data_IF_531244395359
#
_entry.id   IF_531244395359
#
_cell.length_a   1.000
_cell.length_b   1.000
_cell.length_c   1.000
_cell.angle_alpha   90.00
_cell.angle_beta   90.00
_cell.angle_gamma   90.00
#
_symmetry.space_group_name_H-M   'P 1'
#
loop_
_entity.id
_entity.type
_entity.pdbx_description
1 polymer ?
#
# COMPACT_ATOMS: atom_id res chain seq x y z
N UNK A 1 -19.35 -18.69 -24.82
CA UNK A 1 -18.51 -18.08 -24.88
C UNK A 1 -18.46 -16.65 -24.08
N UNK A 2 -17.84 -16.40 -23.02
CA UNK A 2 -17.41 -15.44 -22.12
C UNK A 2 -16.94 -14.24 -22.50
N UNK A 3 -17.89 -13.10 -22.50
CA UNK A 3 -17.11 -11.96 -23.21
C UNK A 3 -16.04 -11.66 -22.51
N UNK A 4 -16.54 -11.15 -20.66
CA UNK A 4 -15.23 -10.89 -20.00
C UNK A 4 -13.72 -11.26 -20.25
N UNK A 5 -14.16 -12.70 -20.54
CA UNK A 5 -12.61 -13.42 -20.60
C UNK A 5 -12.09 -13.51 -22.24
N UNK A 6 -12.53 -12.91 -23.09
CA UNK A 6 -11.86 -12.12 -24.62
C UNK A 6 -11.88 -10.82 -24.39
N UNK A 7 -11.69 -10.02 -23.31
CA UNK A 7 -11.65 -8.94 -22.89
C UNK A 7 -10.63 -8.56 -22.58
N UNK A 8 -10.19 -9.68 -21.57
CA UNK A 8 -9.15 -9.68 -20.22
C UNK A 8 -8.15 -8.71 -21.07
N UNK A 9 -7.38 -9.62 -22.11
CA UNK A 9 -6.07 -8.80 -22.84
C UNK A 9 -5.98 -7.26 -23.00
N UNK A 10 -7.41 -6.71 -22.99
CA UNK A 10 -7.70 -5.28 -23.47
C UNK A 10 -7.56 -4.18 -21.93
N UNK A 11 -7.20 -4.66 -21.00
CA UNK A 11 -7.11 -4.35 -19.84
C UNK A 11 -5.58 -3.95 -19.49
N UNK A 12 -5.32 -2.56 -19.67
CA UNK A 12 -4.15 -1.92 -19.51
C UNK A 12 -3.68 -1.93 -18.09
N UNK A 13 -4.42 -1.56 -17.02
CA UNK A 13 -4.31 -1.65 -15.91
C UNK A 13 -5.15 -1.70 -14.82
N UNK A 14 -5.46 -2.38 -13.38
CA UNK A 14 -6.27 -1.69 -12.55
C UNK A 14 -5.77 -0.77 -11.62
N UNK A 15 -6.63 -0.17 -11.32
CA UNK A 15 -6.03 0.64 -10.28
C UNK A 15 -7.21 1.56 -9.12
N UNK A 16 -6.89 1.56 -7.75
CA UNK A 16 -7.94 2.33 -7.01
C UNK A 16 -7.01 3.13 -7.01
N UNK A 17 -8.18 4.38 -6.55
CA UNK A 17 -8.19 5.65 -5.89
C UNK A 17 -8.04 5.42 -4.41
N UNK A 18 -6.84 6.19 -3.56
CA UNK A 18 -6.53 6.63 -2.78
C UNK A 18 -6.91 7.61 -1.84
N UNK A 19 -7.32 8.28 -1.08
CA UNK A 19 -7.78 9.64 -0.75
C UNK A 19 -5.82 10.08 0.12
N UNK A 20 -6.15 11.50 -0.27
CA UNK A 20 -5.00 11.86 0.60
C UNK A 20 -5.50 13.77 1.28
N UNK A 21 -5.82 13.67 2.39
CA UNK A 21 -5.71 14.63 3.11
C UNK A 21 -5.34 15.82 3.04
N UNK A 22 -3.72 15.74 2.79
CA UNK A 22 -2.54 16.63 2.22
C UNK A 22 -1.57 16.19 0.99
N UNK A 23 -1.89 16.46 0.39
CA UNK A 23 -1.66 16.03 -1.18
C UNK A 23 -0.19 15.46 -1.57
N UNK A 24 0.35 17.02 -0.89
CA UNK A 24 1.48 16.61 -0.57
C UNK A 24 2.69 15.94 0.45
N UNK A 25 1.89 15.71 1.03
CA UNK A 25 2.81 15.18 2.38
C UNK A 25 2.42 13.69 1.87
N UNK A 26 1.26 13.14 1.52
CA UNK A 26 1.01 11.89 1.37
C UNK A 26 1.94 11.32 0.34
N UNK A 27 2.08 12.19 -1.15
CA UNK A 27 2.98 11.85 -2.10
C UNK A 27 4.40 11.84 -1.61
N UNK A 28 5.01 12.13 -0.55
CA UNK A 28 6.16 12.47 0.25
C UNK A 28 6.04 11.23 0.99
N UNK A 29 5.11 10.76 1.14
CA UNK A 29 5.24 9.31 2.16
C UNK A 29 5.64 8.19 1.63
N UNK A 30 4.91 8.33 0.37
CA UNK A 30 4.79 6.84 -0.57
C UNK A 30 6.22 7.03 -1.90
N UNK A 31 6.94 8.67 -1.92
CA UNK A 31 8.00 8.41 -2.30
C UNK A 31 9.12 7.49 -1.31
N UNK A 32 8.87 8.28 0.23
CA UNK A 32 10.07 7.43 0.74
C UNK A 32 10.19 6.19 1.26
N UNK A 33 8.67 5.49 1.02
CA UNK A 33 8.52 3.94 0.62
C UNK A 33 9.14 3.64 -0.51
N UNK A 34 9.59 3.99 -1.92
CA UNK A 34 9.89 3.88 -2.62
C UNK A 34 8.83 3.72 -3.93
N UNK A 35 7.89 4.13 -3.59
CA UNK A 35 7.14 4.21 -5.03
C UNK A 35 7.21 5.62 -5.87
N UNK A 36 7.09 4.79 -7.12
CA UNK A 36 7.64 5.95 -8.14
C UNK A 36 6.26 6.69 -8.39
N UNK A 37 6.46 7.92 -8.73
CA UNK A 37 5.25 8.94 -8.74
C UNK A 37 5.15 9.50 -10.22
N UNK A 38 3.91 9.66 -10.95
CA UNK A 38 3.61 9.92 -12.00
C UNK A 38 2.68 10.67 -12.09
N UNK A 39 2.69 12.47 -12.00
CA UNK A 39 2.09 13.38 -11.90
C UNK A 39 0.74 12.93 -13.11
N UNK A 40 -0.41 12.99 -12.87
CA UNK A 40 -1.60 13.47 -13.59
C UNK A 40 -2.25 13.98 -13.70
N UNK A 41 -1.83 15.81 -12.97
CA UNK A 41 -2.46 17.31 -12.52
C UNK A 41 -1.79 17.68 -11.16
N UNK A 42 -2.16 19.07 -10.41
CA UNK A 42 -2.00 19.39 -9.76
C UNK A 42 -1.98 18.40 -7.96
N UNK A 43 -3.10 17.21 -8.43
CA UNK A 43 -3.30 16.56 -7.23
C UNK A 43 -3.85 15.73 -7.09
N UNK A 44 -3.13 14.86 -8.56
CA UNK A 44 -3.47 13.61 -8.91
C UNK A 44 -2.08 12.93 -8.86
N UNK A 45 -1.62 11.71 -8.91
CA UNK A 45 -0.76 11.14 -9.53
C UNK A 45 -0.68 9.40 -9.20
N UNK A 46 -0.53 8.75 -10.75
CA UNK A 46 -0.02 7.22 -10.15
C UNK A 46 1.02 7.11 -9.45
N UNK A 47 1.06 5.96 -8.45
CA UNK A 47 1.80 5.72 -7.15
C UNK A 47 2.39 3.98 -8.00
N UNK A 48 3.80 4.08 -7.85
CA UNK A 48 3.79 2.26 -8.47
C UNK A 48 4.90 1.77 -7.86
N UNK A 49 4.62 0.19 -7.39
CA UNK A 49 5.80 -0.50 -7.42
C UNK A 49 6.28 -1.47 -8.30
N UNK A 50 6.98 -1.46 -9.48
CA UNK A 50 6.94 -2.31 -10.40
C UNK A 50 5.80 -2.10 -11.50
N UNK A 51 5.08 -3.30 -11.54
CA UNK A 51 3.08 -3.08 -12.41
C UNK A 51 2.22 -2.78 -11.34
N UNK A 52 2.50 -2.70 -10.21
CA UNK A 52 1.53 -2.86 -9.18
C UNK A 52 1.53 -0.86 -8.97
N UNK A 53 0.32 -0.17 -9.28
CA UNK A 53 0.13 1.13 -9.06
C UNK A 53 -1.42 1.10 -8.17
N UNK A 54 -1.45 2.60 -7.86
CA UNK A 54 -2.57 2.88 -7.50
C UNK A 54 -2.73 4.53 -7.90
N UNK A 55 -4.00 5.67 -7.79
CA UNK A 55 -3.84 6.76 -7.91
C UNK A 55 -4.18 7.70 -6.51
N UNK A 56 -3.28 7.76 -6.30
CA UNK A 56 -3.04 8.83 -4.85
C UNK A 56 -3.68 10.44 -6.11
N UNK A 57 -5.24 10.45 -4.93
CA UNK A 57 -5.80 11.93 -5.48
C UNK A 57 -6.16 13.07 -3.89
N UNK A 58 -6.09 14.35 -4.47
CA UNK A 58 -6.16 14.81 -3.03
C UNK A 58 -7.92 14.96 -3.22
N UNK A 59 -8.30 14.33 -2.42
CA UNK A 59 -9.71 14.33 -1.95
C UNK A 59 -9.67 13.46 -1.26
N UNK A 60 -10.69 14.07 0.12
CA UNK A 60 -10.46 13.29 1.45
C UNK A 60 -11.91 13.03 2.17
N UNK A 61 -12.62 12.28 2.45
CA UNK A 61 -13.18 11.96 3.01
C UNK A 61 -12.59 11.25 4.66
N UNK A 62 -13.09 11.65 5.72
CA UNK A 62 -12.35 10.94 6.90
C UNK A 62 -12.70 9.60 7.13
N UNK A 63 -14.17 9.30 6.77
CA UNK A 63 -14.87 7.98 7.40
C UNK A 63 -14.66 6.98 6.75
N UNK A 64 -14.28 7.19 5.25
CA UNK A 64 -13.99 6.85 3.89
C UNK A 64 -12.18 5.97 4.27
N UNK A 65 -11.23 7.20 4.78
CA UNK A 65 -9.85 6.78 4.99
C UNK A 65 -9.73 5.98 5.87
N UNK A 66 -10.26 5.79 6.94
CA UNK A 66 -10.43 5.30 8.28
C UNK A 66 -10.89 4.26 8.05
N UNK A 67 -11.01 3.35 6.98
CA UNK A 67 -11.94 2.34 6.82
C UNK A 67 -11.50 1.85 5.58
N UNK A 68 -10.55 2.49 5.10
CA UNK A 68 -9.76 1.57 3.39
C UNK A 68 -8.60 0.99 3.93
N UNK A 69 -7.96 0.25 3.50
CA UNK A 69 -7.32 -1.17 3.39
C UNK A 69 -6.92 -1.28 2.26
N UNK A 70 -5.04 -0.95 2.21
CA UNK A 70 -4.20 -1.96 0.91
C UNK A 70 -3.55 -3.19 1.12
N UNK A 71 -3.86 -4.09 0.94
CA UNK A 71 -2.78 -5.21 1.08
C UNK A 71 -1.74 -5.65 -0.11
N UNK A 72 -0.41 -5.72 0.83
CA UNK A 72 0.81 -5.88 -0.60
C UNK A 72 1.27 -7.27 0.20
N UNK A 73 1.21 -8.50 -0.93
CA UNK A 73 1.61 -9.90 -0.48
C UNK A 73 2.97 -9.75 -0.92
N UNK A 74 4.04 -10.05 -0.03
CA UNK A 74 5.49 -9.88 -0.78
C UNK A 74 6.06 -11.14 -0.13
N UNK A 75 7.17 -11.70 -1.01
CA UNK A 75 8.28 -12.83 -0.84
C UNK A 75 8.59 -12.84 0.86
N UNK A 76 8.98 -11.85 1.26
CA UNK A 76 10.12 -11.85 2.61
C UNK A 76 9.22 -10.01 3.07
N UNK A 77 8.07 -10.48 4.53
CA UNK A 77 8.01 -9.70 5.03
C UNK A 77 8.85 -9.17 6.20
N UNK A 78 10.39 -9.62 6.52
CA UNK A 78 11.14 -8.91 7.38
C UNK A 78 12.30 -8.16 6.02
N UNK A 79 12.01 -8.16 5.61
CA UNK A 79 13.06 -7.42 4.24
C UNK A 79 11.95 -6.04 4.29
N UNK A 80 10.92 -5.95 4.23
CA UNK A 80 10.18 -5.01 3.92
C UNK A 80 9.87 -4.24 5.11
N UNK A 81 9.90 -5.11 6.40
CA UNK A 81 9.47 -4.54 7.77
C UNK A 81 10.96 -3.55 8.07
N UNK A 82 12.09 -4.36 7.62
CA UNK A 82 13.70 -3.52 7.48
C UNK A 82 13.50 -1.95 7.12
N UNK A 83 13.47 -1.99 5.96
CA UNK A 83 12.92 -1.00 5.02
C UNK A 83 12.30 0.03 6.30
N UNK A 84 11.01 -0.44 5.91
CA UNK A 84 10.01 0.51 6.67
C UNK A 84 10.47 1.28 8.11
N UNK A 85 10.67 0.12 8.75
CA UNK A 85 11.60 0.47 9.76
C UNK A 85 12.68 1.59 9.88
N UNK A 86 13.39 1.23 8.82
CA UNK A 86 14.83 2.51 9.01
C UNK A 86 14.07 3.43 8.76
N UNK A 87 13.37 4.44 7.44
CA UNK A 87 13.06 5.18 7.30
C UNK A 87 12.36 6.10 8.45
N UNK A 88 11.95 5.91 9.47
CA UNK A 88 11.70 6.98 10.65
C UNK A 88 10.50 7.98 9.98
N UNK A 89 9.45 6.98 10.02
CA UNK A 89 8.23 7.28 9.02
C UNK A 89 7.35 8.53 10.04
N UNK A 90 7.47 7.94 11.58
CA UNK A 90 6.49 8.51 12.57
C UNK A 90 7.13 9.90 12.64
N UNK A 91 8.07 10.30 12.81
CA UNK A 91 8.91 12.03 13.14
C UNK A 91 9.03 12.24 11.33
N UNK A 92 8.82 11.26 10.35
CA UNK A 92 9.44 12.41 9.16
C UNK A 92 7.62 13.00 8.72
N UNK A 93 6.56 12.09 8.95
CA UNK A 93 4.78 12.19 8.44
C UNK A 93 3.90 12.17 9.82
N UNK A 94 4.68 12.28 11.01
CA UNK A 94 3.51 12.19 12.52
C UNK A 94 2.26 11.11 12.47
N UNK A 95 3.22 10.03 11.54
CA UNK A 95 1.96 8.68 11.93
C UNK A 95 2.54 7.94 12.73
N UNK A 96 1.19 7.37 13.33
CA UNK A 96 1.48 5.98 14.29
C UNK A 96 2.92 5.40 13.90
N UNK A 97 3.51 4.83 15.52
CA UNK A 97 4.65 4.10 14.69
C UNK A 97 3.93 2.27 13.79
N UNK A 98 4.54 2.04 12.68
CA UNK A 98 4.61 1.38 12.45
C UNK A 98 4.11 -0.24 13.04
N UNK A 99 3.38 -1.27 12.63
CA UNK A 99 3.61 -2.76 13.55
C UNK A 99 5.03 -3.68 12.93
N UNK A 100 5.17 -3.87 14.03
CA UNK A 100 6.57 -5.35 13.43
C UNK A 100 5.63 -6.43 13.17
N UNK A 101 6.21 -7.29 11.68
CA UNK A 101 5.65 -8.61 11.20
C UNK A 101 4.79 -9.31 12.65
N UNK A 102 4.14 -9.69 12.68
CA UNK A 102 3.29 -10.65 13.30
C UNK A 102 2.33 -11.57 12.61
N UNK A 103 2.38 -13.21 13.19
CA UNK A 103 1.55 -14.13 12.61
C UNK A 103 -0.16 -13.81 13.33
N UNK A 104 -0.89 -13.55 12.20
CA UNK A 104 -2.27 -13.50 12.10
C UNK A 104 -3.16 -15.11 12.08
N UNK A 105 -4.18 -15.11 12.61
CA UNK A 105 -5.05 -16.04 12.41
C UNK A 105 -5.13 -16.47 11.24
N UNK A 106 -4.92 -15.84 10.24
CA UNK A 106 -5.75 -15.63 8.91
C UNK A 106 -4.52 -16.87 7.98
N UNK A 107 -2.99 -16.81 8.95
CA UNK A 107 -2.48 -17.86 7.97
C UNK A 107 -1.46 -16.50 7.21
N UNK A 108 -1.57 -15.58 7.82
CA UNK A 108 -0.57 -14.07 7.35
C UNK A 108 0.50 -13.78 7.96
N UNK A 109 1.56 -13.58 7.95
CA UNK A 109 2.30 -12.41 8.69
C UNK A 109 2.51 -11.39 8.28
N UNK A 110 2.09 -10.13 8.87
CA UNK A 110 1.70 -8.82 8.27
C UNK A 110 2.34 -8.02 9.46
N UNK A 111 2.72 -7.63 8.52
CA UNK A 111 3.54 -5.78 9.07
C UNK A 111 2.46 -4.79 9.02
N UNK A 112 1.97 -3.86 9.81
CA UNK A 112 1.23 -3.10 9.26
C UNK A 112 1.32 -1.42 9.34
N UNK A 113 1.29 -0.58 8.37
CA UNK A 113 1.42 1.27 8.29
C UNK A 113 0.45 1.52 8.45
N UNK A 114 0.26 2.72 8.74
CA UNK A 114 -1.50 3.88 8.42
C UNK A 114 -0.14 5.05 7.90
N UNK A 115 -0.71 5.68 6.56
CA UNK A 115 -0.09 6.43 5.77
C UNK A 115 -0.75 7.98 6.30
N UNK A 116 -0.56 8.83 6.20
CA UNK A 116 -0.79 10.56 6.72
C UNK A 116 -1.99 10.60 6.68
N UNK A 117 -2.57 9.91 5.73
CA UNK A 117 -4.69 10.37 5.50
C UNK A 117 -5.29 9.36 6.39
N UNK A 118 -4.54 8.48 7.19
CA UNK A 118 -5.15 6.85 7.73
C UNK A 118 -5.66 5.78 6.96
N UNK A 119 -5.25 5.68 5.58
CA UNK A 119 -5.29 4.31 5.18
C UNK A 119 -4.39 3.69 5.49
N UNK A 120 -4.92 2.10 6.08
CA UNK A 120 -4.31 1.66 6.42
C UNK A 120 -3.29 0.50 5.41
N UNK A 121 -1.98 0.23 5.38
CA UNK A 121 -1.14 -0.79 4.67
C UNK A 121 -1.36 -2.21 5.31
N UNK A 122 -1.41 -3.10 4.47
CA UNK A 122 -0.42 -4.71 4.67
C UNK A 122 0.41 -4.67 4.13
N UNK A 123 1.63 -5.37 4.81
CA UNK A 123 3.17 -6.28 4.13
C UNK A 123 2.82 -7.24 4.43
N UNK A 124 2.44 -8.39 4.01
CA UNK A 124 2.30 -9.94 4.17
C UNK A 124 2.70 -10.18 3.96
N UNK A 125 3.23 -11.30 4.32
CA UNK A 125 4.20 -13.11 3.83
C UNK A 125 3.07 -13.90 4.38
N UNK A 126 2.86 -15.10 3.38
CA UNK A 126 1.78 -16.57 3.86
C UNK A 126 3.19 -17.05 4.90
N UNK A 127 2.18 -17.34 5.84
CA UNK A 127 2.92 -17.91 7.01
C UNK A 127 3.42 -19.00 6.28
N UNK A 128 4.41 -20.05 7.27
CA UNK A 128 5.02 -21.03 6.85
C UNK A 128 4.82 -21.52 7.87
N UNK A 129 3.74 -23.29 7.69
CA UNK A 129 3.88 -24.43 8.50
C UNK A 129 4.49 -25.50 7.66
N UNK A 130 6.01 -25.90 9.15
CA UNK A 130 6.34 -27.12 8.65
C UNK A 130 7.29 -26.85 7.35
N UNK A 131 7.79 -25.31 7.00
CA UNK A 131 8.05 -25.02 5.95
C UNK A 131 7.55 -25.66 4.47
N UNK A 132 6.33 -25.24 4.38
CA UNK A 132 5.95 -25.69 3.56
C UNK A 132 4.84 -23.90 3.35
N UNK A 133 4.26 -23.46 2.21
CA UNK A 133 3.56 -22.44 1.92
C UNK A 133 1.93 -23.12 2.00
N UNK A 134 0.95 -22.44 2.75
CA UNK A 134 -0.57 -22.96 2.65
C UNK A 134 -0.52 -22.73 1.10
#
# INVERSE_FOLDING_TARGET
MNPVRNLVPEIRAFRPFLPAKDYETSLRFYKAIGFKAYPLGDTMAELSLGPHAFLLQGYYVKEWADNMMTHVLVEDVDMWWRHIDSLDLTNQFGISPPSAPRGEPWGLTVAYITDPSGVLWHFAETTKLDGKKP
#
